data_IF_513670365910
#
_entry.id   IF_513670365910
#
_cell.length_a   1.000
_cell.length_b   1.000
_cell.length_c   1.000
_cell.angle_alpha   90.00
_cell.angle_beta   90.00
_cell.angle_gamma   90.00
#
_symmetry.space_group_name_H-M   'P 1'
#
loop_
_entity.id
_entity.type
_entity.pdbx_description
1 polymer ?
#
# COMPACT_ATOMS: atom_id res chain seq x y z
N UNK A 1 24.58 -19.01 15.88
CA UNK A 1 23.99 -18.35 17.29
C UNK A 1 23.76 -16.46 16.55
N UNK A 2 25.07 -15.92 15.35
CA UNK A 2 25.01 -14.50 15.20
C UNK A 2 24.15 -14.10 14.56
N UNK A 3 23.44 -15.37 13.65
CA UNK A 3 22.39 -15.11 12.78
C UNK A 3 20.87 -14.91 13.47
N UNK A 4 20.49 -15.47 14.86
CA UNK A 4 19.54 -15.21 15.29
C UNK A 4 19.02 -13.88 16.15
N UNK A 5 20.27 -13.12 16.46
CA UNK A 5 20.68 -12.13 16.74
C UNK A 5 20.13 -11.34 15.36
N UNK A 6 20.18 -11.19 14.33
CA UNK A 6 20.11 -10.46 13.15
C UNK A 6 18.42 -10.61 12.89
N UNK A 7 17.64 -11.53 13.24
CA UNK A 7 16.15 -11.44 13.35
C UNK A 7 15.65 -10.51 14.49
N UNK A 8 15.92 -10.71 15.29
CA UNK A 8 15.70 -10.08 16.76
C UNK A 8 15.42 -8.65 16.42
N UNK A 9 17.01 -8.25 16.02
CA UNK A 9 17.25 -6.78 15.95
C UNK A 9 16.14 -6.41 14.53
N UNK A 10 15.58 -6.84 13.70
CA UNK A 10 15.05 -6.50 12.23
C UNK A 10 13.76 -6.28 13.06
N UNK A 11 12.99 -7.26 13.91
CA UNK A 11 12.18 -6.65 14.51
C UNK A 11 11.77 -5.94 15.23
N UNK A 12 12.53 -5.94 16.34
CA UNK A 12 12.98 -4.79 17.10
C UNK A 12 12.47 -3.41 16.44
N UNK A 13 13.59 -3.27 15.32
CA UNK A 13 13.51 -2.13 14.80
C UNK A 13 12.12 -1.39 14.09
N UNK A 14 11.53 -2.72 12.86
CA UNK A 14 10.35 -2.73 12.68
C UNK A 14 9.08 -2.00 13.89
N UNK A 15 9.29 -2.61 15.34
CA UNK A 15 8.16 -2.13 16.62
C UNK A 15 8.70 -0.80 16.58
N UNK A 16 10.03 -0.35 16.65
CA UNK A 16 10.20 1.22 16.77
C UNK A 16 9.89 1.58 16.08
N UNK A 17 10.01 1.77 14.96
CA UNK A 17 9.29 2.87 13.68
C UNK A 17 7.88 2.87 13.74
N UNK A 18 7.31 2.18 13.56
CA UNK A 18 5.73 1.89 14.39
C UNK A 18 5.35 2.54 15.30
N UNK A 19 6.08 2.47 16.15
CA UNK A 19 5.55 3.20 17.74
C UNK A 19 6.27 4.63 17.64
N UNK A 20 7.31 4.90 16.77
CA UNK A 20 7.68 6.01 16.50
C UNK A 20 7.02 6.99 15.94
N UNK A 21 6.16 6.68 15.13
CA UNK A 21 5.20 7.07 14.17
C UNK A 21 3.55 6.98 15.05
N UNK A 22 3.40 6.49 15.77
CA UNK A 22 2.13 6.45 16.51
C UNK A 22 2.29 7.81 16.96
N UNK A 23 3.47 8.17 17.93
CA UNK A 23 3.84 9.06 19.07
C UNK A 23 3.64 10.50 18.22
N UNK A 24 4.50 10.44 16.71
CA UNK A 24 4.37 11.38 16.29
C UNK A 24 3.38 11.82 15.81
N UNK A 25 2.15 10.84 15.08
CA UNK A 25 0.53 10.64 14.78
C UNK A 25 -0.33 11.47 16.03
N UNK A 26 -0.14 10.91 17.52
CA UNK A 26 -0.66 11.15 18.54
C UNK A 26 -0.56 13.02 18.74
N UNK A 27 0.93 12.86 18.65
CA UNK A 27 1.11 14.34 19.25
C UNK A 27 0.88 15.51 18.01
N UNK A 28 0.81 15.27 17.17
CA UNK A 28 0.60 16.11 15.87
C UNK A 28 -1.17 16.17 16.12
N UNK A 29 -1.55 15.28 16.35
CA UNK A 29 -3.53 15.20 16.18
C UNK A 29 -3.43 16.16 17.45
N UNK A 30 -2.95 16.23 18.84
CA UNK A 30 -3.10 16.79 19.49
C UNK A 30 -2.83 18.36 19.90
N UNK A 31 -1.62 18.69 19.35
CA UNK A 31 -1.23 19.53 18.81
C UNK A 31 -1.94 20.57 17.99
N UNK A 32 -2.55 20.09 17.11
CA UNK A 32 -3.67 20.71 15.87
C UNK A 32 -4.75 21.02 16.39
N UNK A 33 -5.40 20.24 17.20
CA UNK A 33 -6.25 20.26 18.27
C UNK A 33 -6.56 21.79 19.18
N UNK A 34 -5.46 21.55 19.53
CA UNK A 34 -5.25 22.98 20.04
C UNK A 34 -4.98 24.60 19.69
N UNK A 35 -4.32 23.69 18.54
CA UNK A 35 -4.43 25.41 17.57
C UNK A 35 -5.55 25.91 16.84
N UNK A 36 -6.59 24.46 16.56
CA UNK A 36 -7.52 24.26 16.55
C UNK A 36 -9.23 25.20 17.17
N UNK A 37 -8.91 25.06 18.57
CA UNK A 37 -9.21 25.41 19.44
C UNK A 37 -8.71 27.26 19.69
N UNK A 38 -7.59 27.33 19.78
CA UNK A 38 -7.24 28.56 19.79
C UNK A 38 -7.36 29.75 18.64
N UNK A 39 -7.15 29.38 17.44
CA UNK A 39 -7.81 29.78 16.46
C UNK A 39 -9.06 30.59 16.46
N UNK A 40 -10.18 29.45 16.68
CA UNK A 40 -11.93 29.42 16.80
C UNK A 40 -11.98 30.79 17.71
N UNK A 41 -11.29 30.69 18.99
CA UNK A 41 -11.52 31.20 20.04
C UNK A 41 -11.48 33.11 19.46
N UNK A 42 -9.74 32.93 18.87
CA UNK A 42 -9.68 34.15 18.66
C UNK A 42 -10.51 34.97 17.04
N UNK A 43 -11.05 34.22 16.52
CA UNK A 43 -11.98 34.47 15.25
C UNK A 43 -13.35 34.99 16.02
N UNK A 44 -13.72 34.10 16.81
CA UNK A 44 -15.07 34.62 17.29
C UNK A 44 -14.88 35.72 17.94
N UNK A 45 -14.06 36.33 18.81
CA UNK A 45 -13.74 37.60 19.44
C UNK A 45 -13.48 38.72 18.49
N UNK A 46 -12.81 38.37 17.06
CA UNK A 46 -12.56 39.10 15.97
C UNK A 46 -14.27 39.71 15.76
N UNK A 47 -14.93 38.52 15.42
CA UNK A 47 -16.63 39.20 14.88
C UNK A 47 -16.88 39.84 15.96
N UNK A 48 -16.85 39.34 16.97
CA UNK A 48 -17.47 39.83 18.84
C UNK A 48 -16.84 41.90 18.32
N UNK A 49 -15.83 42.05 18.04
CA UNK A 49 -14.97 43.44 18.17
C UNK A 49 -15.97 44.01 16.58
N UNK A 50 -16.08 43.30 15.92
CA UNK A 50 -16.67 43.51 14.44
C UNK A 50 -18.24 43.76 14.46
N UNK A 51 -19.07 43.21 15.12
CA UNK A 51 -20.23 43.35 15.45
C UNK A 51 -20.52 44.93 16.29
N UNK A 52 -19.39 45.16 17.10
CA UNK A 52 -19.83 46.27 18.07
C UNK A 52 -19.45 47.48 17.38
N UNK A 53 -17.97 47.16 16.40
CA UNK A 53 -17.90 48.19 15.46
C UNK A 53 -18.88 48.83 14.49
N UNK A 54 -19.71 47.79 13.73
CA UNK A 54 -21.24 47.76 13.09
C UNK A 54 -22.10 49.00 13.99
N UNK A 55 -22.01 48.21 14.92
CA UNK A 55 -23.19 48.86 15.97
C UNK A 55 -22.85 50.38 16.32
N UNK A 56 -21.86 50.88 16.62
CA UNK A 56 -21.19 51.74 16.82
C UNK A 56 -21.29 52.97 15.49
N UNK A 57 -21.04 52.37 14.67
CA UNK A 57 -21.33 52.98 13.26
C UNK A 57 -22.69 52.99 13.03
N UNK A 58 -23.98 52.77 12.87
CA UNK A 58 -25.19 52.34 12.83
C UNK A 58 -25.77 53.93 13.92
N UNK A 59 -25.06 53.78 15.42
CA UNK A 59 -25.64 54.59 16.71
C UNK A 59 -25.06 56.07 15.74
N UNK A 60 -25.94 56.84 15.35
CA UNK A 60 -25.57 58.24 15.13
C UNK A 60 -24.56 59.36 15.71
N UNK A 61 -24.24 58.79 16.99
CA UNK A 61 -23.90 59.57 17.92
C UNK A 61 -22.19 59.44 18.48
N UNK A 62 -21.53 58.77 17.24
CA UNK A 62 -20.25 58.46 17.38
C UNK A 62 -19.41 59.55 16.51
N UNK A 63 -18.91 60.68 17.13
CA UNK A 63 -18.57 61.72 16.21
C UNK A 63 -17.41 61.43 15.39
N UNK A 64 -16.11 60.23 15.80
CA UNK A 64 -15.43 59.96 14.52
C UNK A 64 -15.68 58.23 13.86
N UNK A 65 -16.07 57.91 12.94
CA UNK A 65 -16.01 56.87 12.32
C UNK A 65 -15.04 56.17 11.74
N UNK A 66 -13.88 56.72 11.89
CA UNK A 66 -12.46 56.24 11.59
C UNK A 66 -12.35 54.70 12.50
N UNK A 67 -11.95 54.71 13.57
CA UNK A 67 -12.16 53.52 14.08
C UNK A 67 -12.54 52.59 14.00
N UNK A 68 -14.05 52.35 14.33
CA UNK A 68 -15.22 51.18 13.92
C UNK A 68 -14.82 51.09 11.83
N UNK A 69 -14.44 52.02 11.25
CA UNK A 69 -14.39 51.44 9.58
C UNK A 69 -12.97 51.10 9.92
N UNK A 70 -11.88 50.45 10.32
CA UNK A 70 -10.72 50.36 10.56
C UNK A 70 -11.08 48.83 10.87
N UNK A 71 -11.71 48.81 12.00
CA UNK A 71 -12.20 47.43 12.75
C UNK A 71 -12.67 46.46 11.50
N UNK A 72 -13.62 47.03 10.76
CA UNK A 72 -14.45 46.40 9.75
C UNK A 72 -13.56 45.41 8.32
N UNK A 73 -13.04 47.15 7.77
CA UNK A 73 -12.20 46.65 6.95
C UNK A 73 -11.10 45.72 7.62
N UNK A 74 -10.66 45.68 8.80
CA UNK A 74 -8.93 44.28 9.48
C UNK A 74 -9.65 43.63 9.12
N UNK A 75 -11.37 42.65 9.04
CA UNK A 75 -11.62 41.36 8.49
C UNK A 75 -11.53 40.75 7.36
N UNK A 76 -10.29 40.70 7.13
CA UNK A 76 -9.76 39.92 5.71
C UNK A 76 -9.91 38.62 5.60
N UNK A 77 -10.81 37.61 6.54
CA UNK A 77 -10.44 36.38 6.36
C UNK A 77 -11.65 35.45 6.72
N UNK A 78 -12.32 36.19 7.51
CA UNK A 78 -13.91 35.56 8.55
C UNK A 78 -15.49 35.89 7.62
N UNK A 79 -15.51 34.95 6.74
CA UNK A 79 -17.10 35.37 6.18
C UNK A 79 -17.98 36.17 6.84
N UNK A 80 -18.42 36.82 6.50
CA UNK A 80 -20.04 37.58 7.31
C UNK A 80 -20.61 37.84 6.49
N UNK A 81 -22.36 38.18 6.98
CA UNK A 81 -22.80 38.14 6.00
C UNK A 81 -23.58 38.86 7.07
N UNK A 82 -24.16 39.84 6.99
CA UNK A 82 -25.35 40.84 7.44
C UNK A 82 -26.47 40.97 7.09
N UNK A 83 -28.00 40.62 7.90
CA UNK A 83 -28.90 40.33 7.58
C UNK A 83 -30.09 40.69 7.99
N UNK A 84 -31.20 41.22 7.56
CA UNK A 84 -32.26 41.43 8.88
C UNK A 84 -33.02 40.33 9.47
N UNK A 85 -34.05 40.11 10.28
CA UNK A 85 -34.53 39.12 10.77
C UNK A 85 -35.26 37.99 9.96
N UNK A 86 -36.28 38.87 8.51
CA UNK A 86 -36.80 37.82 7.87
C UNK A 86 -35.69 37.17 6.69
N UNK A 87 -33.94 37.53 6.69
CA UNK A 87 -32.99 36.63 6.57
C UNK A 87 -32.86 37.42 4.80
N UNK A 88 -33.16 38.42 4.88
CA UNK A 88 -32.79 39.77 3.66
C UNK A 88 -31.39 39.74 4.06
N UNK A 89 -30.48 39.70 2.50
CA UNK A 89 -29.10 39.82 2.85
C UNK A 89 -28.95 41.57 2.56
N UNK A 90 -28.45 42.62 3.65
CA UNK A 90 -28.36 43.63 3.30
C UNK A 90 -26.49 44.07 3.20
N UNK A 91 -25.44 42.96 3.53
CA UNK A 91 -24.28 43.15 3.02
C UNK A 91 -23.50 42.01 3.29
N UNK A 92 -22.08 42.04 2.56
CA UNK A 92 -21.59 40.85 3.03
C UNK A 92 -19.72 41.13 2.67
N UNK A 93 -19.13 40.33 3.60
CA UNK A 93 -17.67 40.57 3.67
C UNK A 93 -17.10 38.90 3.23
N UNK A 94 -15.50 38.94 2.48
CA UNK A 94 -15.09 37.94 2.40
C UNK A 94 -15.63 36.76 1.58
N UNK A 95 -16.43 37.11 1.03
CA UNK A 95 -17.65 36.12 0.21
C UNK A 95 -17.29 36.29 -1.10
N UNK A 96 -16.99 35.41 -1.75
CA UNK A 96 -16.40 35.59 -3.68
C UNK A 96 -17.72 36.14 -4.47
N UNK A 97 -17.67 37.54 -4.73
CA UNK A 97 -18.56 38.42 -5.36
C UNK A 97 -18.93 38.05 -6.44
N UNK A 98 -17.83 37.26 -7.21
CA UNK A 98 -18.89 36.53 -8.48
C UNK A 98 -19.80 35.52 -8.49
N UNK A 99 -20.03 34.92 -7.16
CA UNK A 99 -20.48 34.16 -7.08
C UNK A 99 -21.60 34.52 -6.11
N UNK A 100 -21.82 35.56 -5.48
CA UNK A 100 -22.53 36.02 -4.75
C UNK A 100 -23.70 37.02 -5.52
N UNK A 101 -23.14 37.16 -7.11
CA UNK A 101 -23.95 38.02 -7.92
C UNK A 101 -25.56 37.03 -8.24
N UNK A 102 -25.75 35.51 -7.38
CA UNK A 102 -26.65 34.60 -7.52
C UNK A 102 -27.41 35.17 -5.99
N UNK A 103 -28.30 35.40 -5.91
CA UNK A 103 -29.44 35.12 -4.95
C UNK A 103 -29.63 33.74 -3.98
N UNK A 104 -29.56 32.80 -4.42
CA UNK A 104 -29.91 31.31 -4.07
C UNK A 104 -28.00 30.83 -3.63
N UNK A 105 -27.18 31.57 -3.97
CA UNK A 105 -25.83 31.52 -3.27
C UNK A 105 -25.86 31.90 -2.00
N UNK A 106 -26.42 33.19 -1.90
CA UNK A 106 -26.36 33.61 -0.57
C UNK A 106 -27.11 33.37 0.31
N UNK A 107 -27.91 32.96 0.06
CA UNK A 107 -29.07 32.33 0.81
C UNK A 107 -28.91 30.57 1.46
N UNK A 108 -28.06 30.11 0.82
CA UNK A 108 -27.32 28.94 1.18
C UNK A 108 -26.06 29.17 2.11
N UNK A 109 -25.48 30.39 1.74
CA UNK A 109 -24.36 30.67 2.66
C UNK A 109 -24.64 30.78 3.81
N UNK A 110 -25.97 31.97 4.34
CA UNK A 110 -26.74 31.80 5.15
C UNK A 110 -27.14 30.93 6.05
N UNK A 111 -27.61 29.85 5.33
CA UNK A 111 -28.06 28.28 5.91
C UNK A 111 -26.97 27.82 6.81
N UNK A 112 -25.79 27.66 5.64
CA UNK A 112 -24.31 27.38 6.63
C UNK A 112 -24.14 27.79 7.66
N UNK A 113 -24.05 29.27 7.42
CA UNK A 113 -23.10 30.18 8.47
C UNK A 113 -24.08 30.02 10.04
N UNK A 114 -25.69 29.77 9.81
CA UNK A 114 -27.06 29.74 10.84
C UNK A 114 -26.32 28.12 11.46
N UNK A 115 -25.99 26.93 10.54
CA UNK A 115 -25.84 26.15 11.23
C UNK A 115 -24.17 25.75 11.81
N UNK A 116 -23.41 26.76 11.76
CA UNK A 116 -22.30 26.58 12.48
C UNK A 116 -21.63 27.73 13.62
N UNK A 117 -22.69 28.62 13.86
CA UNK A 117 -22.72 29.08 14.99
C UNK A 117 -24.10 30.65 14.81
N UNK A 118 -24.11 30.66 16.13
CA UNK A 118 -25.38 31.60 16.83
C UNK A 118 -25.09 32.66 16.17
N UNK A 119 -25.95 33.50 14.88
CA UNK A 119 -26.26 35.17 15.16
C UNK A 119 -25.92 36.17 16.21
N UNK A 120 -25.05 36.84 15.52
CA UNK A 120 -24.91 37.96 16.51
C UNK A 120 -26.15 39.17 16.25
N UNK A 121 -26.64 39.33 17.70
CA UNK A 121 -27.72 40.18 17.15
C UNK A 121 -26.80 42.06 17.33
N UNK A 122 -26.90 42.89 16.05
CA UNK A 122 -26.98 43.87 16.64
C UNK A 122 -27.99 44.94 16.38
N UNK A 123 -28.23 45.83 17.29
CA UNK A 123 -29.56 46.73 17.69
C UNK A 123 -28.91 48.00 17.15
N UNK A 124 -29.85 48.88 16.12
CA UNK A 124 -29.46 50.03 15.50
C UNK A 124 -30.25 50.92 15.59
N UNK A 125 -31.30 51.20 16.05
CA UNK A 125 -32.37 51.88 16.58
C UNK A 125 -33.43 51.23 17.46
N UNK A 126 -34.32 52.23 18.38
CA UNK A 126 -34.78 51.24 19.88
C UNK A 126 -35.72 49.75 19.06
N UNK A 127 -36.19 49.69 18.24
CA UNK A 127 -36.47 47.97 18.11
C UNK A 127 -36.22 47.54 16.20
N UNK A 128 -35.15 48.47 15.28
CA UNK A 128 -34.58 47.87 14.51
C UNK A 128 -33.11 47.09 14.58
N UNK A 129 -33.55 45.79 14.33
CA UNK A 129 -31.82 44.89 14.94
C UNK A 129 -31.80 43.80 13.70
N UNK A 130 -30.26 44.12 13.49
CA UNK A 130 -29.73 43.10 12.09
C UNK A 130 -29.12 42.49 12.79
N UNK A 131 -28.90 41.22 12.20
CA UNK A 131 -28.11 40.32 12.69
C UNK A 131 -27.02 39.56 12.11
N UNK A 132 -25.50 39.14 12.27
CA UNK A 132 -24.20 39.07 11.87
C UNK A 132 -24.46 37.51 11.70
N UNK A 133 -24.37 36.50 10.76
CA UNK A 133 -23.90 35.46 10.43
C UNK A 133 -22.55 35.60 10.26
N UNK A 134 -21.46 34.21 10.50
CA UNK A 134 -20.50 34.17 10.06
C UNK A 134 -20.06 32.59 9.90
N UNK A 135 -19.80 32.56 9.47
CA UNK A 135 -18.50 30.85 9.25
C UNK A 135 -17.01 31.04 9.86
N UNK A 136 -16.38 29.89 10.12
CA UNK A 136 -15.15 29.89 9.65
C UNK A 136 -14.82 30.00 9.18
N UNK A 137 -13.25 30.62 9.39
CA UNK A 137 -12.52 30.91 8.31
C UNK A 137 -11.68 29.45 7.60
N UNK A 138 -11.25 29.91 5.97
CA UNK A 138 -10.80 28.41 5.03
C UNK A 138 -9.57 28.08 5.98
N UNK A 139 -8.90 29.05 6.90
CA UNK A 139 -7.92 28.63 7.27
C UNK A 139 -8.30 27.27 8.43
N UNK A 140 -9.04 28.10 9.70
CA UNK A 140 -9.92 27.61 10.28
C UNK A 140 -10.34 25.71 9.90
N UNK A 141 -11.23 26.12 8.86
CA UNK A 141 -11.35 24.78 8.36
C UNK A 141 -11.22 23.78 7.64
N UNK A 142 -9.10 24.21 6.65
CA UNK A 142 -8.56 23.35 6.69
C UNK A 142 -7.64 22.73 7.70
N UNK A 143 -7.69 23.73 9.06
CA UNK A 143 -6.74 22.91 9.83
C UNK A 143 -7.91 22.05 10.70
N UNK A 144 -9.16 22.05 10.54
CA UNK A 144 -9.72 21.29 10.79
C UNK A 144 -10.17 20.01 10.11
N UNK A 145 -9.69 19.72 8.95
CA UNK A 145 -9.30 18.51 7.97
C UNK A 145 -8.15 18.11 7.86
N UNK A 146 -7.22 18.97 8.26
CA UNK A 146 -5.46 18.43 8.56
C UNK A 146 -5.69 17.21 8.83
N UNK A 147 -6.18 16.73 10.18
CA UNK A 147 -6.03 15.47 10.78
C UNK A 147 -6.35 14.45 10.11
N UNK A 148 -7.22 14.68 9.33
CA UNK A 148 -7.94 13.49 8.58
C UNK A 148 -7.31 12.68 7.62
N UNK A 149 -6.62 14.39 6.97
CA UNK A 149 -5.31 13.69 5.34
C UNK A 149 -3.83 13.24 6.36
N UNK A 150 -3.67 13.54 7.37
CA UNK A 150 -2.83 13.34 7.98
C UNK A 150 -2.34 11.56 8.24
N UNK A 151 -3.76 11.22 8.96
CA UNK A 151 -3.98 10.10 9.39
C UNK A 151 -4.21 9.16 7.80
N UNK A 152 -4.31 9.74 7.02
CA UNK A 152 -4.40 8.89 5.76
C UNK A 152 -3.10 8.74 5.11
N UNK A 153 -1.90 10.33 5.11
CA UNK A 153 -0.73 9.75 4.65
C UNK A 153 -0.01 8.93 5.60
N UNK A 154 -0.24 8.92 7.33
CA UNK A 154 0.21 7.88 8.24
C UNK A 154 -0.08 6.28 7.83
N UNK A 155 -1.47 6.25 7.40
CA UNK A 155 -1.60 5.17 7.75
C UNK A 155 -1.63 4.13 6.10
N UNK A 156 -1.29 4.86 4.84
CA UNK A 156 -0.07 4.50 3.55
C UNK A 156 1.02 4.09 3.63
N UNK A 157 1.66 5.08 4.19
CA UNK A 157 3.18 4.94 5.00
C UNK A 157 3.41 3.70 5.40
N UNK A 158 2.38 3.07 6.87
CA UNK A 158 2.61 1.87 7.64
C UNK A 158 2.11 0.94 6.69
N UNK A 159 1.30 1.01 5.60
CA UNK A 159 1.00 -0.20 4.54
C UNK A 159 2.34 -0.50 3.43
N UNK A 160 2.38 0.70 3.46
CA UNK A 160 3.74 0.43 2.02
C UNK A 160 4.89 0.11 2.84
N UNK A 161 4.94 -0.11 4.16
CA UNK A 161 6.29 -0.42 4.98
C UNK A 161 6.00 -1.77 5.37
N UNK A 162 4.54 -1.98 5.45
CA UNK A 162 4.61 -3.35 5.97
C UNK A 162 4.20 -4.84 4.44
N UNK A 163 3.93 -3.82 3.01
CA UNK A 163 4.60 -4.89 1.67
C UNK A 163 5.94 -5.13 2.04
N UNK A 164 6.35 -3.68 2.12
CA UNK A 164 8.05 -3.97 1.68
C UNK A 164 8.87 -4.84 2.38
N UNK A 165 8.51 -4.85 3.93
CA UNK A 165 8.98 -5.58 4.71
C UNK A 165 8.53 -7.19 4.21
N UNK A 166 7.52 -7.29 4.48
CA UNK A 166 6.92 -8.78 3.75
C UNK A 166 7.24 -9.45 2.29
N UNK A 167 7.78 -8.61 1.50
CA UNK A 167 8.30 -9.20 0.33
C UNK A 167 9.53 -9.21 0.22
N UNK A 168 10.76 -8.70 0.99
CA UNK A 168 12.28 -8.72 1.35
C UNK A 168 11.96 -9.80 2.21
N UNK A 169 11.16 -10.14 3.44
CA UNK A 169 11.40 -11.33 3.54
C UNK A 169 11.07 -12.67 3.16
N UNK A 170 10.18 -12.76 2.16
CA UNK A 170 9.88 -13.82 1.05
C UNK A 170 11.28 -13.72 0.29
N UNK A 171 11.84 -12.68 -0.14
CA UNK A 171 13.24 -12.91 -1.33
C UNK A 171 14.02 -13.50 -0.26
N UNK A 172 14.34 -13.03 1.17
CA UNK A 172 15.35 -13.60 2.00
C UNK A 172 15.54 -15.04 2.42
N UNK A 173 13.98 -15.42 2.79
CA UNK A 173 13.39 -17.25 2.45
C UNK A 173 14.12 -17.81 1.13
N UNK A 174 13.37 -17.28 0.41
CA UNK A 174 13.67 -17.90 -0.97
C UNK A 174 15.18 -18.24 -1.14
N UNK A 175 15.98 -16.98 -0.77
CA UNK A 175 17.55 -17.01 -0.94
C UNK A 175 18.28 -18.24 0.22
N UNK A 176 17.79 -18.09 1.24
CA UNK A 176 18.33 -18.81 2.22
C UNK A 176 18.06 -20.67 1.38
N UNK A 177 16.94 -20.84 1.23
CA UNK A 177 16.08 -22.27 0.25
C UNK A 177 16.81 -22.76 -0.82
N UNK A 178 17.49 -21.50 -1.55
CA UNK A 178 18.07 -21.63 -3.11
C UNK A 178 19.27 -22.10 -2.21
N UNK A 179 20.35 -21.35 -1.21
CA UNK A 179 21.71 -21.73 -1.14
C UNK A 179 21.81 -23.20 -0.45
N UNK A 180 20.72 -23.54 0.23
CA UNK A 180 20.41 -25.29 0.98
C UNK A 180 20.21 -25.71 -0.02
N UNK A 181 19.63 -26.00 -1.06
CA UNK A 181 19.46 -26.65 -1.93
C UNK A 181 20.46 -27.14 -2.38
N UNK A 182 21.45 -25.87 -3.13
CA UNK A 182 22.79 -25.94 -3.83
C UNK A 182 23.62 -26.49 -2.82
N UNK A 183 24.17 -26.25 -1.90
CA UNK A 183 24.97 -26.75 -0.75
C UNK A 183 24.72 -28.19 -0.62
N UNK A 184 23.33 -28.68 -0.24
CA UNK A 184 23.05 -30.06 -0.37
C UNK A 184 23.09 -30.78 -1.69
N UNK A 185 22.61 -30.05 -2.52
CA UNK A 185 23.07 -31.15 -4.08
C UNK A 185 24.69 -31.45 -4.12
N UNK A 186 25.48 -30.20 -3.63
CA UNK A 186 26.84 -30.18 -3.65
C UNK A 186 27.40 -31.02 -3.02
N UNK A 187 26.85 -31.46 -1.55
CA UNK A 187 27.58 -32.04 -0.34
C UNK A 187 27.09 -33.59 -0.58
N UNK A 188 25.87 -34.09 -1.76
CA UNK A 188 25.32 -35.35 -2.18
C UNK A 188 26.58 -35.56 -3.18
N UNK A 189 26.58 -34.84 -4.21
CA UNK A 189 26.98 -35.39 -5.85
C UNK A 189 29.11 -36.17 -5.10
N UNK A 190 29.44 -35.56 -4.00
CA UNK A 190 30.86 -35.89 -3.98
C UNK A 190 30.65 -37.59 -3.49
N UNK A 191 29.86 -37.96 -2.49
CA UNK A 191 29.59 -39.15 -1.89
C UNK A 191 29.04 -40.18 -3.49
N UNK A 192 27.97 -39.46 -3.71
CA UNK A 192 27.23 -40.48 -4.98
C UNK A 192 28.39 -40.36 -6.27
N UNK A 193 29.60 -39.59 -6.29
CA UNK A 193 30.47 -40.14 -7.37
C UNK A 193 31.14 -41.08 -6.76
N UNK A 194 31.38 -41.37 -6.05
CA UNK A 194 32.36 -42.04 -5.36
C UNK A 194 31.50 -43.26 -5.04
N UNK A 195 30.32 -43.78 -4.83
CA UNK A 195 29.74 -45.02 -4.71
C UNK A 195 29.45 -45.58 -6.36
N UNK A 196 29.65 -44.60 -6.97
CA UNK A 196 29.49 -44.81 -8.78
C UNK A 196 30.92 -45.30 -8.89
N UNK A 197 32.02 -44.78 -8.71
CA UNK A 197 33.96 -45.36 -8.60
C UNK A 197 33.35 -46.64 -7.81
N UNK A 198 33.01 -47.10 -7.11
CA UNK A 198 32.57 -48.55 -6.28
C UNK A 198 31.96 -49.80 -6.81
N UNK A 199 30.67 -48.77 -7.58
CA UNK A 199 30.25 -50.06 -8.39
C UNK A 199 30.79 -50.47 -9.86
N UNK A 200 32.43 -49.53 -10.57
CA UNK A 200 32.78 -50.21 -11.43
C UNK A 200 33.91 -51.10 -10.74
N UNK A 201 34.44 -50.39 -9.64
CA UNK A 201 35.26 -51.52 -9.41
C UNK A 201 35.17 -52.64 -8.89
N UNK A 202 34.06 -53.20 -8.72
CA UNK A 202 33.15 -54.13 -8.49
C UNK A 202 32.81 -54.82 -9.31
N UNK A 203 32.38 -54.07 -10.15
CA UNK A 203 32.49 -54.91 -12.11
C UNK A 203 33.45 -55.67 -12.55
N UNK A 204 34.85 -54.77 -12.23
CA UNK A 204 35.91 -55.23 -12.59
C UNK A 204 35.99 -56.37 -11.31
N UNK A 205 35.88 -56.91 -10.95
CA UNK A 205 35.98 -57.76 -9.64
C UNK A 205 34.83 -59.28 -10.05
N UNK A 206 34.01 -58.97 -11.24
CA UNK A 206 33.41 -60.16 -11.63
C UNK A 206 31.88 -60.35 -10.64
N UNK A 207 31.63 -59.26 -9.99
CA UNK A 207 30.31 -59.33 -9.42
C UNK A 207 29.40 -59.46 -10.57
N UNK A 208 28.02 -60.35 -9.70
CA UNK A 208 27.00 -60.70 -11.26
C UNK A 208 26.25 -58.89 -11.26
N UNK A 209 26.77 -59.11 -12.81
CA UNK A 209 26.06 -57.89 -13.36
C UNK A 209 24.12 -57.14 -13.27
N UNK A 210 23.78 -58.65 -12.88
CA UNK A 210 22.09 -58.41 -12.55
C UNK A 210 22.00 -57.15 -11.32
N UNK A 211 22.73 -57.69 -10.34
CA UNK A 211 22.99 -56.62 -9.32
C UNK A 211 23.69 -55.36 -9.36
N UNK A 212 24.58 -55.23 -9.84
CA UNK A 212 25.13 -53.99 -10.32
C UNK A 212 24.42 -53.03 -11.54
N UNK A 213 23.88 -53.94 -11.84
CA UNK A 213 22.64 -53.11 -12.60
C UNK A 213 21.70 -52.34 -12.03
N UNK A 214 21.08 -53.16 -11.34
CA UNK A 214 20.02 -52.66 -9.77
C UNK A 214 20.74 -51.64 -9.04
N UNK A 215 21.93 -51.43 -8.52
CA UNK A 215 22.09 -50.06 -7.73
C UNK A 215 23.20 -49.42 -8.97
N UNK A 216 22.89 -49.76 -10.16
CA UNK A 216 23.27 -48.10 -10.96
C UNK A 216 21.62 -47.24 -11.41
N UNK A 217 20.82 -48.47 -11.42
CA UNK A 217 19.32 -47.39 -11.44
C UNK A 217 19.12 -46.67 -10.28
N UNK A 218 19.40 -46.75 -8.92
CA UNK A 218 19.25 -46.30 -7.89
C UNK A 218 20.02 -45.13 -7.81
N UNK A 219 21.42 -45.32 -8.39
CA UNK A 219 22.34 -44.13 -7.95
C UNK A 219 22.05 -43.36 -9.36
N UNK A 220 21.80 -44.00 -10.74
CA UNK A 220 21.38 -42.85 -11.44
C UNK A 220 20.28 -41.49 -11.24
N UNK A 221 18.92 -42.31 -10.10
CA UNK A 221 18.25 -41.66 -9.79
C UNK A 221 18.53 -40.59 -8.94
N UNK A 222 19.74 -41.03 -8.14
CA UNK A 222 20.00 -40.11 -7.17
C UNK A 222 20.75 -39.00 -7.41
N UNK A 223 21.58 -39.15 -8.85
CA UNK A 223 22.11 -38.36 -9.46
C UNK A 223 21.13 -37.38 -9.59
N UNK A 224 20.26 -38.04 -10.83
CA UNK A 224 19.17 -36.86 -11.40
C UNK A 224 18.22 -36.21 -10.41
N UNK A 225 18.29 -36.25 -8.83
CA UNK A 225 17.83 -35.39 -8.39
C UNK A 225 18.80 -34.77 -7.32
N UNK A 226 19.84 -35.26 -7.19
CA UNK A 226 21.05 -34.06 -7.24
C UNK A 226 21.17 -33.29 -8.29
N UNK A 227 21.53 -33.55 -9.02
CA UNK A 227 21.13 -32.54 -10.54
C UNK A 227 20.19 -31.34 -10.55
N UNK A 228 19.20 -32.08 -10.13
CA UNK A 228 17.66 -31.34 -10.11
C UNK A 228 17.88 -29.89 -8.71
N UNK A 229 18.16 -30.16 -7.95
CA UNK A 229 18.74 -29.67 -6.73
C UNK A 229 19.74 -28.64 -6.68
N UNK A 230 20.64 -28.93 -8.05
CA UNK A 230 21.32 -27.68 -7.99
C UNK A 230 21.19 -26.43 -8.91
N UNK A 231 20.53 -27.19 -9.61
CA UNK A 231 19.72 -26.00 -10.69
C UNK A 231 18.32 -25.16 -9.96
N UNK A 232 18.21 -25.47 -8.38
CA UNK A 232 17.29 -24.08 -8.20
C UNK A 232 17.90 -23.17 -8.04
N UNK A 233 17.02 -22.04 -8.44
CA UNK A 233 17.45 -20.57 -8.33
C UNK A 233 18.07 -20.22 -8.89
N UNK A 234 18.80 -21.21 -10.21
CA UNK A 234 19.91 -20.26 -11.09
C UNK A 234 19.09 -20.19 -12.31
N UNK A 235 19.40 -19.30 -12.93
CA UNK A 235 18.14 -18.74 -14.39
C UNK A 235 18.49 -19.82 -15.24
N UNK A 236 17.28 -20.61 -15.64
CA UNK A 236 18.02 -21.23 -16.76
C UNK A 236 17.92 -20.89 -17.82
N UNK A 237 19.14 -21.63 -18.65
CA UNK A 237 19.81 -21.42 -20.40
C UNK A 237 18.22 -21.77 -20.75
N UNK A 238 18.00 -20.93 -21.67
CA UNK A 238 16.51 -21.38 -22.55
C UNK A 238 16.75 -21.68 -24.20
N UNK A 239 16.56 -22.80 -24.93
CA UNK A 239 16.64 -23.10 -26.10
C UNK A 239 15.49 -23.37 -26.48
N UNK A 240 15.56 -22.72 -28.08
CA UNK A 240 14.55 -22.62 -28.83
C UNK A 240 13.85 -24.70 -29.34
N UNK A 241 12.98 -24.88 -28.79
CA UNK A 241 13.04 -26.39 -28.46
C UNK A 241 11.52 -26.71 -29.37
N UNK A 242 11.61 -27.92 -29.91
CA UNK A 242 10.17 -27.95 -30.41
C UNK A 242 9.24 -28.83 -29.32
N UNK A 243 8.71 -27.90 -28.50
CA UNK A 243 7.73 -28.73 -27.37
C UNK A 243 6.77 -29.57 -27.34
N UNK A 244 6.45 -29.98 -28.66
CA UNK A 244 5.56 -30.83 -29.45
C UNK A 244 6.47 -31.88 -28.91
N UNK A 245 7.63 -32.15 -29.98
CA UNK A 245 8.44 -33.45 -29.68
C UNK A 245 8.76 -33.40 -27.99
N UNK A 246 9.79 -32.56 -27.12
CA UNK A 246 9.73 -32.49 -25.88
C UNK A 246 8.14 -33.56 -24.78
N UNK A 247 6.88 -32.83 -25.08
CA UNK A 247 5.94 -33.64 -24.06
C UNK A 247 5.98 -34.74 -25.13
N UNK A 248 6.19 -35.19 -25.88
CA UNK A 248 5.64 -36.71 -26.89
C UNK A 248 6.83 -37.44 -26.62
N UNK A 249 7.72 -37.20 -25.86
CA UNK A 249 9.18 -37.78 -25.27
C UNK A 249 8.96 -37.92 -23.79
N UNK A 250 8.43 -37.05 -23.20
CA UNK A 250 7.76 -37.01 -21.73
C UNK A 250 6.99 -37.83 -22.04
N UNK A 251 5.82 -38.27 -22.59
CA UNK A 251 4.68 -38.68 -22.09
C UNK A 251 5.07 -40.24 -22.59
N UNK A 252 5.90 -40.45 -23.58
CA UNK A 252 6.02 -42.14 -23.76
C UNK A 252 7.54 -42.64 -22.20
N UNK A 253 7.97 -41.62 -21.63
CA UNK A 253 8.52 -42.10 -20.47
C UNK A 253 7.93 -42.10 -19.38
N UNK A 254 7.19 -41.37 -18.94
CA UNK A 254 5.80 -41.41 -18.15
C UNK A 254 5.33 -42.58 -18.19
N UNK A 255 4.63 -43.25 -19.61
CA UNK A 255 3.93 -44.21 -20.13
C UNK A 255 4.16 -45.35 -19.70
N UNK A 256 6.19 -45.52 -19.98
CA UNK A 256 6.58 -46.97 -19.82
C UNK A 256 6.49 -47.47 -18.20
N UNK A 257 6.18 -46.05 -17.24
CA UNK A 257 6.12 -46.36 -15.57
C UNK A 257 5.26 -46.58 -14.92
N UNK A 258 3.99 -46.16 -15.56
CA UNK A 258 2.64 -46.67 -14.88
C UNK A 258 1.72 -47.30 -15.63
N UNK A 259 0.65 -47.66 -14.71
CA UNK A 259 -0.32 -48.63 -15.68
C UNK A 259 -0.72 -48.77 -16.52
N UNK A 260 -0.48 -50.01 -17.39
CA UNK A 260 -1.05 -50.10 -18.72
C UNK A 260 -2.69 -49.76 -18.98
N UNK A 261 -3.45 -49.31 -17.94
CA UNK A 261 -4.85 -48.98 -17.76
C UNK A 261 -4.81 -47.35 -17.76
N UNK A 262 -3.87 -46.67 -17.92
CA UNK A 262 -3.78 -45.16 -17.92
C UNK A 262 -3.90 -45.07 -19.69
N UNK A 263 -4.83 -44.19 -20.21
CA UNK A 263 -4.55 -43.87 -21.51
C UNK A 263 -4.10 -42.28 -21.71
N UNK A 264 -3.16 -42.00 -22.22
CA UNK A 264 -2.58 -40.68 -22.60
C UNK A 264 -2.88 -40.63 -24.30
N UNK A 265 -3.56 -39.82 -24.11
CA UNK A 265 -4.04 -38.92 -25.44
C UNK A 265 -2.97 -37.11 -25.39
N UNK A 266 -2.22 -37.60 -26.60
CA UNK A 266 -1.29 -35.87 -27.24
C UNK A 266 -2.12 -35.55 -27.70
N UNK A 267 -2.72 -33.89 -27.45
CA UNK A 267 -3.28 -33.36 -29.36
C UNK A 267 -2.58 -31.34 -29.38
N UNK A 268 -2.31 -31.39 -30.21
CA UNK A 268 -2.80 -31.80 -31.68
C UNK A 268 -1.93 -32.66 -32.16
N UNK A 269 -2.50 -33.14 -33.02
CA UNK A 269 -1.61 -34.34 -33.76
C UNK A 269 -0.26 -34.66 -34.90
N UNK A 270 0.37 -35.86 -34.51
CA UNK A 270 1.72 -35.89 -34.95
C UNK A 270 1.99 -35.29 -36.22
N UNK A 271 3.36 -34.15 -36.13
CA UNK A 271 3.73 -33.96 -37.37
C UNK A 271 3.49 -32.10 -37.33
N UNK A 272 2.83 -31.61 -36.10
CA UNK A 272 2.86 -30.16 -36.15
C UNK A 272 4.44 -29.97 -35.46
N UNK A 273 4.99 -28.91 -35.55
CA UNK A 273 5.92 -28.32 -34.79
C UNK A 273 5.56 -26.81 -34.43
N UNK A 274 5.73 -26.88 -32.96
CA UNK A 274 5.80 -25.41 -32.41
C UNK A 274 7.26 -25.53 -31.67
N UNK A 275 8.03 -24.18 -31.69
CA UNK A 275 9.14 -23.89 -31.40
C UNK A 275 8.64 -22.79 -30.10
N UNK A 276 9.54 -23.42 -28.45
CA UNK A 276 9.21 -22.17 -27.92
C UNK A 276 10.69 -22.26 -27.02
N UNK A 277 11.21 -20.84 -26.57
CA UNK A 277 12.28 -21.05 -25.40
C UNK A 277 12.09 -21.69 -24.35
N UNK A 278 12.23 -22.86 -24.38
CA UNK A 278 12.23 -23.87 -22.87
C UNK A 278 13.49 -24.60 -22.66
N UNK A 279 14.31 -24.88 -21.10
CA UNK A 279 14.78 -25.92 -21.10
C UNK A 279 14.62 -26.83 -20.56
N UNK A 280 14.88 -27.99 -21.23
CA UNK A 280 14.27 -29.25 -21.38
C UNK A 280 14.15 -29.73 -20.66
N UNK A 281 15.11 -30.05 -19.85
CA UNK A 281 15.49 -31.11 -18.48
C UNK A 281 13.89 -30.37 -17.61
N UNK A 282 14.36 -29.06 -17.35
CA UNK A 282 13.12 -28.59 -15.90
C UNK A 282 11.88 -28.60 -16.91
N UNK A 283 12.08 -28.49 -17.87
CA UNK A 283 10.32 -28.21 -18.88
C UNK A 283 9.44 -30.20 -18.66
N UNK A 284 10.69 -31.01 -19.28
CA UNK A 284 10.66 -32.40 -18.36
C UNK A 284 9.98 -32.78 -17.37
N UNK A 285 10.85 -32.07 -15.96
CA UNK A 285 10.62 -32.53 -14.93
C UNK A 285 8.97 -31.66 -14.23
N UNK A 286 8.80 -30.82 -15.19
CA UNK A 286 7.65 -29.79 -14.46
C UNK A 286 6.07 -30.82 -15.15
N UNK A 287 6.66 -31.60 -16.43
CA UNK A 287 5.37 -32.60 -17.22
C UNK A 287 5.08 -33.98 -16.01
N UNK A 288 6.45 -34.31 -15.64
CA UNK A 288 6.56 -35.37 -14.81
C UNK A 288 5.65 -35.16 -13.65
N UNK A 289 5.90 -34.31 -12.81
CA UNK A 289 5.57 -33.74 -11.77
C UNK A 289 3.72 -33.46 -11.79
N UNK A 290 3.32 -33.13 -12.62
CA UNK A 290 2.28 -32.77 -13.03
C UNK A 290 1.22 -34.31 -13.28
N UNK A 291 2.03 -35.38 -14.15
CA UNK A 291 1.51 -36.45 -14.10
C UNK A 291 0.90 -37.41 -12.92
N UNK A 292 2.53 -37.05 -11.90
CA UNK A 292 2.14 -37.62 -10.96
C UNK A 292 1.22 -37.18 -10.23
N UNK A 293 0.69 -36.09 -10.22
CA UNK A 293 0.08 -35.34 -9.00
C UNK A 293 -1.50 -35.54 -9.72
N UNK A 294 -1.70 -35.81 -11.11
CA UNK A 294 -2.75 -36.33 -11.77
C UNK A 294 -3.29 -37.61 -11.38
#
# INVERSE_FOLDING_TARGET
IENVNIYEKKQQWKLFLIITAVIIGVSSLWYTNQLVKKLSIEESKKIELWAEATRQLANAETSDPTFPLKVIEENKTIPVILAEKDGSVIDFVNIDTTKAKNPDYLKRQLEIMRSEHEPIEVTIYEDYKQYIYYKNSTLLTQLRYFPFIQLGVISLFVLVSYFAFSYSRKAEQSQVWVGMAKETAHQLGTPLSSIIAWVEILRSKGVEETTLDEIEKDLWRLETITERFSKIGSAPKLENEDLLQVLEESVNYIKSRVSKKVVFTLLPAKGDKLFAPLNKPLFEWVIENVFKNA
#
